data_IF_289510700273
#
_entry.id   IF_289510700273
#
_cell.length_a   1.000
_cell.length_b   1.000
_cell.length_c   1.000
_cell.angle_alpha   90.00
_cell.angle_beta   90.00
_cell.angle_gamma   90.00
#
_symmetry.space_group_name_H-M   'P 1'
#
loop_
_entity.id
_entity.type
_entity.pdbx_description
1 polymer ?
#
# COMPACT_ATOMS: atom_id res chain seq x y z
N UNK A 1 5.78 22.80 -14.91
CA UNK A 1 4.95 21.84 -16.02
C UNK A 1 5.41 20.77 -15.71
N UNK A 2 4.47 19.28 -16.01
CA UNK A 2 4.48 18.59 -15.73
C UNK A 2 5.05 17.51 -17.00
N UNK A 3 6.30 17.06 -16.87
CA UNK A 3 6.72 16.69 -18.51
C UNK A 3 6.27 14.81 -18.72
N UNK A 4 6.31 14.69 -20.09
CA UNK A 4 5.61 13.61 -20.48
C UNK A 4 6.25 12.57 -19.75
N UNK A 5 8.04 12.89 -19.40
CA UNK A 5 8.40 11.54 -18.84
C UNK A 5 8.37 11.51 -16.93
N UNK A 6 7.36 12.14 -16.91
CA UNK A 6 7.03 12.04 -15.57
C UNK A 6 5.95 11.46 -15.28
N UNK A 7 5.20 11.82 -16.24
CA UNK A 7 4.17 10.72 -16.53
C UNK A 7 4.64 9.46 -16.88
N UNK A 8 5.17 8.80 -18.40
CA UNK A 8 6.12 7.46 -18.06
C UNK A 8 6.52 6.87 -16.80
N UNK A 9 7.16 7.34 -15.95
CA UNK A 9 7.71 7.32 -14.64
C UNK A 9 6.92 6.66 -13.78
N UNK A 10 5.55 7.47 -13.41
CA UNK A 10 4.39 6.84 -12.58
C UNK A 10 3.89 5.94 -13.24
N UNK A 11 3.75 5.80 -15.13
CA UNK A 11 2.99 4.60 -15.42
C UNK A 11 3.84 3.40 -15.38
N UNK A 12 5.17 3.64 -15.35
CA UNK A 12 5.82 2.41 -15.09
C UNK A 12 5.72 1.83 -13.88
N UNK A 13 5.59 3.10 -12.75
CA UNK A 13 5.93 2.28 -11.00
C UNK A 13 4.49 2.16 -11.50
N UNK A 14 3.26 2.14 -11.97
CA UNK A 14 2.07 1.90 -11.48
C UNK A 14 1.55 0.22 -12.46
N UNK A 15 2.11 0.25 -13.84
CA UNK A 15 1.75 -0.68 -14.74
C UNK A 15 1.93 -2.16 -13.64
N UNK A 16 2.73 -2.68 -13.08
CA UNK A 16 2.93 -3.76 -12.56
C UNK A 16 1.84 -4.19 -11.14
N UNK A 17 1.34 -3.06 -10.49
CA UNK A 17 0.60 -3.40 -9.89
C UNK A 17 -0.93 -3.76 -10.05
N UNK A 18 -1.20 -3.05 -11.32
CA UNK A 18 -2.36 -3.45 -12.13
C UNK A 18 -2.72 -4.51 -12.58
N UNK A 19 -1.72 -4.91 -13.26
CA UNK A 19 -1.35 -6.20 -13.75
C UNK A 19 -1.33 -7.40 -13.13
N UNK A 20 -0.98 -7.15 -11.72
CA UNK A 20 -0.95 -8.33 -10.77
C UNK A 20 -2.50 -8.34 -10.57
N UNK A 21 -3.24 -7.36 -10.01
CA UNK A 21 -4.58 -6.90 -9.97
C UNK A 21 -5.35 -7.94 -10.51
N UNK A 22 -4.91 -7.17 -11.81
CA UNK A 22 -5.91 -8.34 -12.65
C UNK A 22 -6.01 -9.59 -13.19
N UNK A 23 -4.65 -9.97 -12.95
CA UNK A 23 -4.47 -11.51 -12.96
C UNK A 23 -5.08 -12.36 -11.30
N UNK A 24 -4.84 -11.53 -10.53
CA UNK A 24 -5.33 -12.11 -9.43
C UNK A 24 -6.85 -12.43 -9.86
N UNK A 25 -7.65 -11.19 -10.49
CA UNK A 25 -9.02 -11.14 -10.30
C UNK A 25 -9.40 -12.31 -11.13
N UNK A 26 -8.73 -12.23 -12.49
CA UNK A 26 -9.00 -13.30 -13.27
C UNK A 26 -9.01 -14.60 -13.10
N UNK A 27 -7.67 -14.70 -12.45
CA UNK A 27 -7.71 -16.27 -11.66
C UNK A 27 -8.50 -16.97 -10.95
N UNK A 28 -9.30 -15.82 -9.99
CA UNK A 28 -10.74 -16.36 -9.20
C UNK A 28 -11.65 -15.97 -9.85
N UNK A 29 -12.33 -15.42 -10.98
CA UNK A 29 -13.37 -15.71 -11.49
C UNK A 29 -13.82 -16.40 -13.29
N UNK A 30 -12.64 -16.38 -13.59
CA UNK A 30 -12.54 -17.32 -14.93
C UNK A 30 -11.90 -18.62 -14.80
N UNK A 31 -11.02 -18.65 -14.36
CA UNK A 31 -10.32 -20.47 -14.37
C UNK A 31 -10.62 -20.88 -12.58
N UNK A 32 -11.42 -20.10 -12.03
CA UNK A 32 -11.44 -20.64 -10.55
C UNK A 32 -10.20 -21.62 -9.72
N UNK A 33 -9.04 -21.24 -10.26
CA UNK A 33 -7.96 -22.12 -9.47
C UNK A 33 -7.94 -21.81 -7.54
N UNK A 34 -8.45 -20.40 -7.36
CA UNK A 34 -8.41 -19.65 -6.07
C UNK A 34 -9.92 -20.16 -5.35
N UNK A 35 -10.07 -21.10 -4.48
CA UNK A 35 -11.40 -20.62 -4.19
C UNK A 35 -11.55 -19.03 -2.63
N UNK A 36 -12.45 -18.57 -2.49
CA UNK A 36 -12.50 -17.52 -1.64
C UNK A 36 -11.75 -17.71 -0.42
N UNK A 37 -11.98 -18.74 0.68
CA UNK A 37 -11.27 -19.30 1.70
C UNK A 37 -9.71 -18.83 1.48
N UNK A 38 -9.46 -19.79 0.57
CA UNK A 38 -7.84 -19.66 0.05
C UNK A 38 -7.42 -18.16 -0.46
N UNK A 39 -8.45 -17.01 -0.87
CA UNK A 39 -8.02 -15.64 -1.38
C UNK A 39 -8.25 -15.35 0.33
N UNK A 40 -8.82 -15.22 1.32
CA UNK A 40 -8.92 -14.92 2.84
C UNK A 40 -7.54 -15.70 3.58
N UNK A 41 -7.48 -16.59 3.21
CA UNK A 41 -6.11 -17.27 3.80
C UNK A 41 -4.30 -16.21 3.22
N UNK A 42 -4.26 -15.95 1.92
CA UNK A 42 -3.48 -15.79 1.42
C UNK A 42 -3.18 -13.65 1.60
N UNK A 43 -4.51 -13.04 2.20
CA UNK A 43 -5.01 -11.78 2.54
C UNK A 43 -4.53 -11.64 3.85
N UNK A 44 -4.58 -12.85 4.52
CA UNK A 44 -4.67 -13.07 6.18
C UNK A 44 -2.91 -13.02 6.50
N UNK A 45 -2.54 -13.59 5.64
CA UNK A 45 -0.67 -13.80 5.25
C UNK A 45 0.11 -12.15 4.95
N UNK A 46 -0.49 -12.34 4.02
CA UNK A 46 -0.28 -10.74 3.58
C UNK A 46 0.02 -9.59 4.21
N UNK A 47 -1.36 -9.62 5.12
CA UNK A 47 -1.77 -8.85 6.33
C UNK A 47 -0.59 -8.93 7.78
N UNK A 48 -0.55 -10.22 8.17
CA UNK A 48 0.74 -10.63 9.06
C UNK A 48 1.86 -10.49 8.85
N UNK A 49 2.48 -10.93 7.75
CA UNK A 49 3.97 -11.40 7.19
C UNK A 49 4.44 -9.99 6.58
N UNK A 50 3.65 -9.91 5.66
CA UNK A 50 3.86 -8.82 4.53
C UNK A 50 4.24 -7.59 4.74
N UNK A 51 2.68 -7.19 5.47
CA UNK A 51 2.68 -5.93 5.62
C UNK A 51 3.66 -4.88 6.61
N UNK A 52 3.69 -5.89 7.74
CA UNK A 52 4.59 -5.57 8.83
C UNK A 52 6.25 -5.43 8.25
N UNK A 53 6.51 -6.28 7.51
CA UNK A 53 7.55 -6.53 7.09
C UNK A 53 8.14 -5.28 5.92
N UNK A 54 7.05 -5.02 5.19
CA UNK A 54 7.48 -3.75 4.22
C UNK A 54 7.53 -2.60 5.57
N UNK A 55 6.70 -2.24 6.32
CA UNK A 55 6.54 -1.16 7.00
C UNK A 55 8.00 -0.91 7.79
N UNK A 56 8.88 -2.16 8.36
CA UNK A 56 9.65 -2.18 8.80
C UNK A 56 10.56 -1.51 7.86
N UNK A 57 10.76 -2.39 6.76
CA UNK A 57 11.95 -1.53 5.81
C UNK A 57 11.95 -0.76 4.70
N UNK A 58 10.28 0.16 4.74
CA UNK A 58 10.05 1.52 4.63
C UNK A 58 10.88 2.85 5.78
N UNK A 59 10.52 2.40 7.23
CA UNK A 59 10.46 2.82 8.07
C UNK A 59 12.17 3.10 8.71
N UNK A 60 13.26 1.91 8.02
CA UNK A 60 14.61 1.90 8.60
C UNK A 60 14.98 2.02 7.71
N UNK A 61 14.87 2.21 6.34
CA UNK A 61 15.52 3.10 4.99
C UNK A 61 15.33 4.52 5.16
N UNK A 62 14.19 5.04 5.96
CA UNK A 62 13.91 6.21 6.07
C UNK A 62 14.84 7.05 7.44
N UNK A 63 15.23 7.78 7.21
CA UNK A 63 16.06 8.64 8.20
C UNK A 63 15.31 9.92 8.86
N UNK A 64 14.36 9.50 10.11
CA UNK A 64 13.48 10.02 10.72
C UNK A 64 14.22 11.85 11.10
N UNK A 65 15.80 11.99 10.91
CA UNK A 65 16.13 13.41 11.46
C UNK A 65 15.81 14.62 9.99
N UNK A 66 15.37 13.57 9.00
CA UNK A 66 15.81 14.74 7.27
C UNK A 66 14.30 14.26 7.37
N UNK A 67 13.28 14.06 7.66
CA UNK A 67 12.21 14.09 7.01
C UNK A 67 11.38 15.38 7.18
N UNK A 68 10.55 15.46 6.25
CA UNK A 68 10.13 17.11 6.27
C UNK A 68 8.71 17.22 7.25
N UNK A 69 9.51 18.00 8.45
CA UNK A 69 8.66 18.12 10.04
C UNK A 69 7.29 18.91 9.32
N UNK A 70 6.75 18.86 8.48
CA UNK A 70 5.13 19.81 8.28
C UNK A 70 4.42 18.31 7.41
N UNK A 71 5.32 17.69 6.85
CA UNK A 71 4.38 16.40 6.46
C UNK A 71 4.26 15.21 7.67
N UNK A 72 5.38 15.00 9.17
CA UNK A 72 5.20 14.41 9.62
C UNK A 72 3.73 15.07 10.81
N UNK A 73 4.10 16.78 11.29
CA UNK A 73 2.95 16.86 11.40
C UNK A 73 1.70 16.88 11.06
N UNK A 74 1.36 17.22 9.67
CA UNK A 74 -0.08 16.93 9.09
C UNK A 74 -0.27 15.09 9.47
N UNK A 75 0.56 14.07 9.44
CA UNK A 75 0.43 12.78 9.32
C UNK A 75 -0.21 12.59 11.07
N UNK A 76 0.47 13.22 11.73
CA UNK A 76 -0.19 12.85 13.43
C UNK A 76 -1.08 13.80 13.72
N UNK A 77 -1.44 14.81 13.30
CA UNK A 77 -2.49 15.38 13.48
C UNK A 77 -3.92 14.76 12.62
N UNK A 78 -3.81 13.77 11.67
CA UNK A 78 -4.53 13.45 10.92
C UNK A 78 -4.82 12.30 11.87
N UNK A 79 -4.17 11.40 12.34
CA UNK A 79 -3.93 10.36 13.29
C UNK A 79 -4.67 10.98 14.21
N UNK A 80 -4.28 11.73 15.05
CA UNK A 80 -5.51 12.30 16.15
C UNK A 80 -6.43 12.67 16.25
N UNK A 81 -6.90 13.23 15.50
CA UNK A 81 -8.30 13.54 14.90
C UNK A 81 -8.86 12.01 14.45
N UNK A 82 -8.66 11.37 13.92
CA UNK A 82 -9.40 9.94 13.72
C UNK A 82 -9.58 8.89 15.31
N UNK A 83 -8.18 9.05 15.63
CA UNK A 83 -8.46 8.38 17.07
C UNK A 83 -9.43 9.51 18.00
N UNK A 84 -9.57 10.70 18.07
CA UNK A 84 -10.80 11.76 18.68
C UNK A 84 -12.13 11.08 18.27
N UNK A 85 -11.86 10.92 16.44
CA UNK A 85 -13.77 10.94 16.18
C UNK A 85 -13.78 9.17 16.35
N UNK A 86 -12.67 8.41 16.80
CA UNK A 86 -13.41 7.16 16.85
C UNK A 86 -13.57 7.12 18.02
N UNK A 87 -13.62 7.77 19.20
CA UNK A 87 -13.70 7.94 20.79
C UNK A 87 -14.51 8.93 21.00
N UNK A 88 -15.58 9.60 20.08
CA UNK A 88 -16.74 10.03 20.34
C UNK A 88 -17.88 9.58 19.82
#
# INVERSE_FOLDING_TARGET
MIKISDLYNVLSAVVPLYVAMILAYSSVKWWKIFTPDQCSGINRFVALFAVPLLSFQYIASNNPFNMNFRFLAADTLAKVMILASWYS
#
